data_IF_990041463483
#
_entry.id   IF_990041463483
#
_cell.length_a   1.000
_cell.length_b   1.000
_cell.length_c   1.000
_cell.angle_alpha   90.00
_cell.angle_beta   90.00
_cell.angle_gamma   90.00
#
_symmetry.space_group_name_H-M   'P 1'
#
loop_
_entity.id
_entity.type
_entity.pdbx_description
1 polymer ?
#
# COMPACT_ATOMS: atom_id res chain seq x y z
N UNK A 1 -3.55 -7.30 -17.46
CA UNK A 1 -3.08 -6.57 -16.56
C UNK A 1 -2.00 -6.98 -15.56
N UNK A 2 -0.92 -6.72 -15.33
CA UNK A 2 0.20 -7.68 -14.44
C UNK A 2 -0.19 -7.04 -13.10
N UNK A 3 -0.22 -8.03 -12.18
CA UNK A 3 -0.01 -7.33 -10.65
C UNK A 3 0.70 -6.75 -10.06
N UNK A 4 2.17 -6.66 -10.66
CA UNK A 4 3.33 -6.02 -10.34
C UNK A 4 2.98 -4.57 -10.66
N UNK A 5 2.38 -3.86 -11.69
CA UNK A 5 1.77 -2.72 -12.08
C UNK A 5 0.47 -2.62 -11.10
N UNK A 6 -0.04 -3.29 -10.59
CA UNK A 6 -1.39 -2.91 -9.62
C UNK A 6 -0.40 -2.43 -8.06
N UNK A 7 0.18 -3.09 -7.14
CA UNK A 7 0.95 -2.79 -6.29
C UNK A 7 2.06 -1.48 -6.19
N UNK A 8 2.35 -1.29 -7.24
CA UNK A 8 2.86 0.58 -7.43
C UNK A 8 2.08 1.18 -7.49
N UNK A 9 0.30 1.34 -8.12
CA UNK A 9 -0.58 2.10 -7.53
C UNK A 9 -0.60 2.38 -6.22
N UNK A 10 -1.07 1.54 -5.44
CA UNK A 10 -0.81 1.58 -4.15
C UNK A 10 -0.39 1.98 -3.27
N UNK A 11 1.35 2.10 -3.84
CA UNK A 11 2.50 2.72 -2.72
C UNK A 11 2.80 3.75 -3.20
N UNK A 12 2.61 4.34 -4.39
CA UNK A 12 2.03 5.67 -4.74
C UNK A 12 1.28 6.33 -3.66
N UNK A 13 0.23 5.57 -3.80
CA UNK A 13 -1.24 6.50 -2.99
C UNK A 13 -1.21 6.50 -1.32
N UNK A 14 -0.16 5.56 -0.92
CA UNK A 14 0.46 5.06 0.62
C UNK A 14 1.38 6.26 0.69
N UNK A 15 2.38 6.78 -0.14
CA UNK A 15 3.04 7.47 0.34
C UNK A 15 2.69 9.29 0.18
N UNK A 16 1.28 9.36 -1.08
CA UNK A 16 0.77 10.40 -0.84
C UNK A 16 0.15 11.19 0.99
N UNK A 17 -0.61 9.78 1.17
CA UNK A 17 -1.27 10.01 2.54
C UNK A 17 -0.63 9.79 3.58
N UNK A 18 0.91 9.33 3.43
CA UNK A 18 1.98 9.51 4.89
C UNK A 18 2.47 11.05 4.22
N UNK A 19 2.74 11.21 3.52
CA UNK A 19 3.52 12.90 2.91
C UNK A 19 1.88 13.85 3.85
N UNK A 20 1.12 13.48 3.68
CA UNK A 20 -0.34 14.65 4.46
C UNK A 20 0.10 14.28 5.48
N UNK A 21 0.52 13.34 6.24
CA UNK A 21 -0.01 13.31 7.51
C UNK A 21 1.36 13.98 8.18
N UNK A 22 2.46 14.25 7.59
CA UNK A 22 3.52 15.43 7.94
C UNK A 22 4.37 13.78 8.15
N UNK A 23 4.47 12.66 7.87
CA UNK A 23 5.38 11.46 8.39
C UNK A 23 6.26 11.54 7.12
N UNK A 24 7.12 11.12 7.61
CA UNK A 24 8.50 10.77 6.41
C UNK A 24 8.71 9.31 6.02
N UNK A 25 8.18 8.38 6.79
CA UNK A 25 8.27 7.14 6.65
C UNK A 25 7.35 6.21 6.69
N UNK A 26 6.77 5.20 6.38
CA UNK A 26 5.91 4.06 6.05
C UNK A 26 6.82 2.78 7.06
N UNK A 27 6.27 2.34 8.22
CA UNK A 27 6.66 0.80 8.76
C UNK A 27 5.90 -0.16 8.96
N UNK A 28 5.75 -1.26 9.19
CA UNK A 28 5.02 -2.56 9.24
C UNK A 28 3.93 -2.36 7.74
N UNK A 29 4.74 -2.27 6.75
CA UNK A 29 4.08 -2.34 5.59
C UNK A 29 3.63 -3.84 5.26
N UNK A 30 2.09 -4.10 5.04
CA UNK A 30 1.93 -5.47 4.96
C UNK A 30 0.93 -5.31 3.75
N UNK A 31 0.92 -6.48 2.79
CA UNK A 31 0.27 -6.38 1.23
C UNK A 31 -0.13 -7.74 1.20
N UNK A 32 -1.25 -7.54 1.19
CA UNK A 32 -2.78 -8.80 0.90
C UNK A 32 -3.25 -8.53 -0.83
N UNK A 33 -3.68 -9.58 -0.58
CA UNK A 33 -3.94 -9.95 -1.87
C UNK A 33 -5.37 -11.13 -1.84
N UNK A 34 -6.92 -10.80 -1.85
CA UNK A 34 -7.39 -11.62 -1.93
C UNK A 34 -8.16 -11.60 -3.57
N UNK A 35 -8.69 -12.78 -3.84
CA UNK A 35 -9.28 -13.06 -4.77
C UNK A 35 -11.12 -13.06 -4.71
N UNK A 36 -11.68 -12.17 -4.61
CA UNK A 36 -12.77 -12.07 -4.64
C UNK A 36 -13.96 -12.48 -6.00
N UNK A 37 -14.30 -13.69 -5.70
CA UNK A 37 -15.35 -14.76 -7.24
C UNK A 37 -14.49 -15.10 -7.55
N UNK A 38 -15.15 -16.31 -7.78
CA UNK A 38 -15.25 -17.93 -8.60
C UNK A 38 -15.57 -17.00 -10.20
N UNK A 39 -16.32 -16.00 -10.35
CA UNK A 39 -16.72 -15.93 -11.39
C UNK A 39 -16.41 -14.66 -11.99
N UNK A 40 -16.02 -13.66 -11.23
CA UNK A 40 -15.69 -11.85 -11.61
C UNK A 40 -14.35 -11.79 -12.46
N UNK A 41 -12.94 -12.84 -11.53
CA UNK A 41 -11.88 -12.53 -11.72
C UNK A 41 -11.53 -11.17 -10.89
N UNK A 42 -12.18 -10.39 -9.67
CA UNK A 42 -11.67 -9.43 -9.02
C UNK A 42 -10.28 -9.33 -8.53
N UNK A 43 -9.86 -9.10 -8.56
CA UNK A 43 -8.08 -9.59 -7.52
C UNK A 43 -8.16 -7.99 -6.55
N UNK A 44 -8.79 -8.33 -5.57
CA UNK A 44 -8.72 -6.92 -4.43
C UNK A 44 -7.27 -6.93 -4.17
N UNK A 45 -6.26 -6.09 -3.99
CA UNK A 45 -5.04 -5.87 -3.40
C UNK A 45 -5.14 -4.71 -2.36
N UNK A 46 -4.56 -5.16 -1.01
CA UNK A 46 -4.67 -4.12 -0.09
C UNK A 46 -3.13 -3.55 0.95
N UNK A 47 -3.28 -2.64 0.89
CA UNK A 47 -1.33 -2.19 1.95
C UNK A 47 -1.98 -1.54 2.84
N UNK A 48 -1.39 -2.25 4.05
CA UNK A 48 -1.45 -1.96 5.69
C UNK A 48 -0.19 -1.19 5.93
N UNK A 49 -0.30 0.32 6.74
CA UNK A 49 1.18 0.38 7.52
C UNK A 49 1.26 1.80 8.51
N UNK A 50 1.90 2.08 9.45
CA UNK A 50 2.29 2.68 10.16
C UNK A 50 2.73 4.19 9.30
N UNK A 51 2.10 5.16 9.65
CA UNK A 51 2.90 6.38 8.98
C UNK A 51 3.53 6.89 10.61
N UNK A 52 5.48 7.44 10.04
CA UNK A 52 5.98 7.77 11.17
C UNK A 52 6.99 8.61 11.07
N UNK A 53 7.47 9.61 11.82
CA UNK A 53 8.47 10.34 11.72
C UNK A 53 9.27 9.55 12.26
N UNK A 54 10.61 9.59 11.23
CA UNK A 54 12.26 8.94 12.01
C UNK A 54 12.89 10.06 12.17
N UNK A 55 14.24 10.35 13.07
CA UNK A 55 15.15 11.10 13.04
C UNK A 55 15.89 10.63 12.80
N UNK A 56 17.55 11.13 12.07
CA UNK A 56 19.19 10.53 11.73
C UNK A 56 19.54 10.51 13.22
N UNK A 57 20.15 9.17 13.83
CA UNK A 57 20.90 9.23 15.01
C UNK A 57 22.13 10.41 15.34
#
# INVERSE_FOLDING_TARGET
>A
MSLRRRGWRLLRDLKVRQRALGANAIVGLDLETSDLGLQAGVVVVSATGTAVIVEPE
#
